data_IF_270607981814
#
_entry.id   IF_270607981814
#
_cell.length_a   1.000
_cell.length_b   1.000
_cell.length_c   1.000
_cell.angle_alpha   90.00
_cell.angle_beta   90.00
_cell.angle_gamma   90.00
#
_symmetry.space_group_name_H-M   'P 1'
#
loop_
_entity.id
_entity.type
_entity.pdbx_description
1 polymer ?
#
# COMPACT_ATOMS: atom_id res chain seq x y z
N UNK A 1 -15.76 -18.32 5.52
CA UNK A 1 -15.35 -16.97 6.07
C UNK A 1 -14.26 -16.15 5.22
N UNK A 2 -14.58 -14.94 5.28
CA UNK A 2 -13.74 -14.26 3.94
C UNK A 2 -12.62 -13.82 4.65
N UNK A 3 -11.36 -14.41 4.05
CA UNK A 3 -9.99 -13.94 4.61
C UNK A 3 -10.07 -12.12 5.01
N UNK A 4 -9.64 -11.94 5.59
CA UNK A 4 -9.04 -10.36 5.84
C UNK A 4 -8.00 -9.97 5.36
N UNK A 5 -8.26 -9.02 4.05
CA UNK A 5 -7.52 -8.45 3.47
C UNK A 5 -6.26 -7.57 4.44
N UNK A 6 -4.78 -7.25 4.06
CA UNK A 6 -4.02 -6.54 4.46
C UNK A 6 -4.68 -4.99 4.56
N UNK A 7 -5.13 -4.24 3.51
CA UNK A 7 -5.89 -2.96 3.20
C UNK A 7 -6.77 -2.98 4.39
N UNK A 8 -7.77 -3.91 4.65
CA UNK A 8 -8.75 -3.97 5.77
C UNK A 8 -7.95 -3.56 7.17
N UNK A 9 -6.70 -3.76 7.53
CA UNK A 9 -6.52 -3.74 8.45
C UNK A 9 -5.07 -2.17 8.79
N UNK A 10 -4.51 -2.15 7.68
CA UNK A 10 -2.99 -1.68 7.92
C UNK A 10 -2.41 -1.33 6.57
N UNK A 11 -2.04 -0.20 6.60
CA UNK A 11 -0.94 0.19 5.53
C UNK A 11 0.19 0.74 5.45
N UNK A 12 1.93 1.23 5.19
CA UNK A 12 2.74 2.15 5.43
C UNK A 12 2.35 3.42 4.48
N UNK A 13 1.58 3.98 5.48
CA UNK A 13 0.74 5.20 4.42
C UNK A 13 2.26 6.60 4.99
N UNK A 14 2.73 6.54 5.41
CA UNK A 14 3.88 7.46 5.16
C UNK A 14 4.94 6.72 3.52
N UNK A 15 5.44 6.29 3.90
CA UNK A 15 5.98 5.76 2.15
C UNK A 15 5.06 5.89 1.42
N UNK A 16 3.64 5.33 1.22
CA UNK A 16 2.45 5.73 0.30
C UNK A 16 2.39 6.93 -0.25
N UNK A 17 2.27 8.22 0.76
CA UNK A 17 1.78 9.48 0.49
C UNK A 17 3.58 9.80 0.29
N UNK A 18 4.40 9.65 0.64
CA UNK A 18 6.08 10.00 0.00
C UNK A 18 5.85 10.23 -1.64
N UNK A 19 6.10 8.86 -1.83
CA UNK A 19 6.36 8.59 -3.10
C UNK A 19 4.80 9.02 -4.16
N UNK A 20 3.87 8.88 -3.26
CA UNK A 20 2.57 9.62 -4.42
C UNK A 20 2.84 11.35 -4.87
N UNK A 21 3.52 11.84 -3.49
CA UNK A 21 3.85 13.51 -3.43
C UNK A 21 4.76 13.64 -4.93
N UNK A 22 6.31 12.55 -4.21
CA UNK A 22 7.17 12.92 -5.36
C UNK A 22 6.19 12.79 -6.83
N UNK A 23 5.89 11.40 -7.18
CA UNK A 23 5.39 11.14 -8.31
C UNK A 23 5.37 12.99 -9.32
N UNK A 24 3.73 13.13 -8.64
CA UNK A 24 3.09 14.41 -8.78
C UNK A 24 4.10 15.33 -8.74
N UNK A 25 5.05 15.32 -8.39
CA UNK A 25 5.94 17.27 -8.66
C UNK A 25 6.70 17.12 -9.57
N UNK A 26 6.94 15.66 -10.07
CA UNK A 26 7.82 15.59 -11.09
C UNK A 26 8.13 16.44 -12.43
N UNK A 27 5.87 16.34 -13.00
CA UNK A 27 5.85 17.50 -14.14
C UNK A 27 5.13 18.78 -13.98
N UNK A 28 5.80 19.61 -12.86
CA UNK A 28 5.46 20.85 -12.43
C UNK A 28 5.60 21.72 -14.17
N UNK A 29 4.49 22.65 -13.94
CA UNK A 29 4.63 23.73 -15.20
C UNK A 29 4.12 22.83 -16.36
N UNK A 30 3.93 21.01 -16.64
CA UNK A 30 4.21 20.88 -18.11
C UNK A 30 1.97 20.87 -18.33
N UNK A 31 2.46 21.11 -19.67
CA UNK A 31 0.50 20.99 -19.93
C UNK A 31 -0.47 19.96 -19.71
N UNK A 32 0.22 18.83 -19.87
CA UNK A 32 -0.41 17.44 -19.63
C UNK A 32 -0.67 17.38 -18.13
N UNK A 33 -0.61 18.35 -16.93
CA UNK A 33 -0.77 18.31 -15.46
C UNK A 33 -2.59 19.61 -15.62
N UNK A 34 -2.95 20.24 -16.56
CA UNK A 34 -3.64 20.60 -16.68
C UNK A 34 -5.12 19.98 -16.51
N UNK A 35 -4.96 19.21 -17.35
CA UNK A 35 -6.03 18.18 -17.38
C UNK A 35 -5.58 16.75 -16.74
N UNK A 36 -5.66 16.76 -15.62
CA UNK A 36 -5.60 15.24 -14.64
C UNK A 36 -7.10 14.07 -15.46
N UNK A 37 -7.17 13.99 -16.68
CA UNK A 37 -8.25 12.96 -17.07
C UNK A 37 -7.54 12.16 -17.42
N UNK A 38 -9.08 10.68 -16.59
CA UNK A 38 -10.04 11.02 -15.52
C UNK A 38 -9.25 9.88 -14.66
N UNK A 39 -9.30 10.15 -13.14
CA UNK A 39 -8.77 10.30 -12.31
C UNK A 39 -7.37 9.22 -11.96
N UNK A 40 -6.19 10.20 -12.57
CA UNK A 40 -4.62 9.38 -12.62
C UNK A 40 -4.40 9.87 -11.11
N UNK A 41 -4.62 8.09 -10.41
CA UNK A 41 -3.70 7.64 -9.06
C UNK A 41 -2.20 7.87 -9.46
N UNK A 42 -1.75 8.19 -8.74
CA UNK A 42 -0.08 7.65 -8.03
C UNK A 42 0.01 6.34 -9.00
N UNK A 43 1.28 5.84 -9.06
CA UNK A 43 1.22 4.43 -9.32
C UNK A 43 1.91 3.69 -8.29
N UNK A 44 2.35 4.32 -7.13
CA UNK A 44 2.98 4.00 -6.07
C UNK A 44 1.05 3.68 -5.25
N UNK A 45 1.00 4.66 -5.31
CA UNK A 45 -0.74 4.32 -4.42
C UNK A 45 -1.43 2.96 -5.43
N UNK A 46 -1.68 3.12 -6.11
CA UNK A 46 -2.42 1.85 -6.95
C UNK A 46 -1.49 0.47 -6.75
N UNK A 47 -0.09 0.29 -6.72
CA UNK A 47 0.71 -0.93 -6.63
C UNK A 47 0.47 -1.28 -5.02
N UNK A 48 0.62 -0.37 -4.36
CA UNK A 48 0.02 -0.52 -2.73
C UNK A 48 -1.35 -1.02 -2.54
N UNK A 49 -2.26 -0.69 -2.95
CA UNK A 49 -3.87 -1.30 -2.87
C UNK A 49 -3.92 -1.99 -3.53
N UNK A 50 -3.31 -2.18 -4.53
CA UNK A 50 -3.77 -3.40 -5.34
C UNK A 50 -2.87 -4.92 -4.69
N UNK A 51 -1.51 -4.56 -4.13
CA UNK A 51 -1.08 -6.00 -3.65
C UNK A 51 -1.38 -5.90 -1.98
N UNK A 52 -1.53 -4.82 -1.56
CA UNK A 52 -2.71 -5.22 0.33
C UNK A 52 -4.02 -5.65 -0.42
N UNK A 53 -4.60 -5.78 -1.62
CA UNK A 53 -6.11 -6.23 -1.43
C UNK A 53 -6.11 -7.70 -2.22
N UNK A 54 -4.46 -8.01 -2.03
CA UNK A 54 -4.27 -9.31 -2.52
C UNK A 54 -4.11 -9.99 -1.21
N UNK A 55 -3.24 -9.36 -0.69
CA UNK A 55 -2.76 -10.19 0.65
C UNK A 55 -3.48 -10.21 2.21
N UNK A 56 -3.34 -11.38 1.96
CA UNK A 56 -4.16 -11.74 3.79
C UNK A 56 -3.59 -10.49 4.77
N UNK A 57 -4.30 -10.40 5.75
CA UNK A 57 -3.49 -9.45 6.87
C UNK A 57 -3.09 -11.30 7.80
N UNK A 58 -1.86 -10.85 8.59
CA UNK A 58 -1.63 -11.97 9.30
C UNK A 58 -2.49 -12.58 10.33
N UNK A 59 -3.88 -11.40 11.20
CA UNK A 59 -4.47 -12.29 11.21
C UNK A 59 -5.91 -13.16 10.82
N UNK A 60 -5.73 -13.36 10.00
CA UNK A 60 -6.18 -14.28 8.95
C UNK A 60 -5.83 -15.74 9.12
N UNK A 61 -4.79 -15.94 9.73
CA UNK A 61 -3.71 -17.18 9.64
C UNK A 61 -3.03 -17.27 11.24
N UNK A 62 -4.49 -17.83 12.28
CA UNK A 62 -4.04 -17.67 13.73
C UNK A 62 -2.87 -19.20 13.73
N UNK A 63 -2.86 -20.10 12.68
CA UNK A 63 -1.70 -21.33 13.05
C UNK A 63 -0.41 -20.61 12.43
N UNK A 64 -0.20 -19.80 12.23
CA UNK A 64 0.47 -19.29 11.34
C UNK A 64 1.44 -18.17 12.41
N UNK A 65 0.47 -17.03 13.07
CA UNK A 65 0.41 -15.84 13.63
C UNK A 65 -0.34 -15.60 15.10
N UNK A 66 0.16 -17.12 15.57
CA UNK A 66 -0.91 -16.83 17.05
C UNK A 66 -0.53 -16.03 17.93
N UNK A 67 0.22 -14.85 17.68
CA UNK A 67 0.23 -13.50 19.01
C UNK A 67 -0.02 -12.82 17.98
N UNK A 68 -0.21 -11.34 18.53
CA UNK A 68 -0.54 -9.65 18.01
C UNK A 68 1.23 -9.17 18.08
N UNK A 69 2.32 -9.89 18.42
CA UNK A 69 3.40 -9.82 18.06
C UNK A 69 3.85 -10.28 16.91
N UNK A 70 3.44 -11.68 16.76
CA UNK A 70 4.11 -12.33 15.80
C UNK A 70 2.92 -11.49 14.62
N UNK A 71 1.84 -11.27 14.53
CA UNK A 71 0.77 -10.48 13.56
C UNK A 71 1.56 -9.26 13.14
N UNK A 72 2.20 -8.77 14.22
CA UNK A 72 3.31 -7.71 13.46
C UNK A 72 4.09 -7.64 13.00
N UNK A 73 5.14 -8.10 13.39
CA UNK A 73 6.34 -8.60 12.81
C UNK A 73 6.10 -8.78 11.34
N UNK A 74 5.11 -9.79 10.92
CA UNK A 74 4.54 -10.20 9.59
C UNK A 74 4.11 -8.72 8.44
N UNK A 75 3.11 -8.10 9.79
CA UNK A 75 2.87 -6.78 9.02
C UNK A 75 3.87 -5.82 8.83
N UNK A 76 5.56 -5.56 9.43
CA UNK A 76 6.24 -5.04 8.82
C UNK A 76 6.75 -5.57 7.96
N UNK A 77 7.22 -6.82 8.11
CA UNK A 77 7.50 -7.19 6.75
C UNK A 77 7.13 -6.88 5.33
N UNK A 78 5.65 -7.55 5.13
CA UNK A 78 4.86 -6.72 4.19
C UNK A 78 4.87 -5.82 4.23
N UNK A 79 4.75 -4.36 5.08
CA UNK A 79 5.66 -3.44 4.76
C UNK A 79 6.80 -3.13 4.12
N UNK A 80 7.34 -3.69 4.71
CA UNK A 80 8.90 -3.41 3.41
C UNK A 80 8.82 -3.86 2.16
N UNK A 81 7.99 -5.10 1.56
CA UNK A 81 7.43 -5.46 0.49
C UNK A 81 6.86 -3.77 -0.39
N UNK A 82 6.15 -3.36 0.75
CA UNK A 82 4.99 -2.20 -0.28
C UNK A 82 5.99 -0.65 -0.23
N UNK A 83 7.08 -0.70 0.72
CA UNK A 83 7.92 -0.15 0.46
C UNK A 83 8.80 0.28 -0.79
N UNK A 84 9.44 -1.52 -1.11
CA UNK A 84 9.99 -1.51 -2.65
C UNK A 84 9.13 -1.38 -3.54
N UNK A 85 7.83 -1.22 -3.10
CA UNK A 85 6.82 -1.35 -4.92
C UNK A 85 6.44 0.13 -4.87
N UNK A 86 6.43 0.77 -4.24
CA UNK A 86 6.25 2.53 -4.26
C UNK A 86 7.10 3.57 -4.66
#
# INVERSE_FOLDING_TARGET
MTKKKLIEVSLPLEAINKESAREKSIRHGHPSTLHLWWSRKPLSTCRAVLFASLVDDPSAHPDRFPTEEAQQAERLRLFGIIEELV
#
